data_IF_530442480385
#
_entry.id   IF_530442480385
#
_cell.length_a   1.000
_cell.length_b   1.000
_cell.length_c   1.000
_cell.angle_alpha   90.00
_cell.angle_beta   90.00
_cell.angle_gamma   90.00
#
_symmetry.space_group_name_H-M   'P 1'
#
loop_
_entity.id
_entity.type
_entity.pdbx_description
1 polymer ?
#
# COMPACT_ATOMS: atom_id res chain seq x y z
N UNK A 1 12.44 17.18 9.94
CA UNK A 1 11.41 16.27 10.20
C UNK A 1 11.63 15.34 10.89
N UNK A 2 12.90 15.21 11.10
CA UNK A 2 13.89 14.00 11.38
C UNK A 2 15.01 14.72 12.43
N UNK A 3 15.47 14.21 13.68
CA UNK A 3 16.10 14.31 14.67
C UNK A 3 17.22 13.36 14.93
N UNK A 4 18.35 13.87 15.90
CA UNK A 4 19.15 12.75 16.31
C UNK A 4 18.65 11.86 17.93
N UNK A 5 19.23 10.66 17.16
CA UNK A 5 18.18 9.41 18.52
C UNK A 5 18.72 10.08 19.95
N UNK A 6 17.91 9.65 21.00
CA UNK A 6 17.86 9.82 22.27
C UNK A 6 19.04 8.48 22.86
N UNK A 7 19.83 8.47 23.54
CA UNK A 7 20.99 7.40 23.26
C UNK A 7 21.69 7.26 22.46
N UNK A 8 22.37 8.09 21.76
CA UNK A 8 23.19 8.31 20.82
C UNK A 8 23.04 6.90 19.85
N UNK A 9 23.88 7.24 19.24
CA UNK A 9 24.29 5.98 17.57
C UNK A 9 24.61 6.99 16.34
N UNK A 10 24.47 6.60 15.63
CA UNK A 10 24.20 7.06 14.08
C UNK A 10 23.48 7.50 13.42
N UNK A 11 22.99 8.14 12.43
CA UNK A 11 21.74 8.76 11.55
C UNK A 11 20.72 9.40 12.24
N UNK A 12 19.45 9.20 12.19
CA UNK A 12 18.15 10.44 11.95
C UNK A 12 17.15 9.19 12.48
N UNK A 13 16.51 10.01 13.02
CA UNK A 13 14.80 9.81 13.70
C UNK A 13 13.66 10.16 13.10
N UNK A 14 12.55 9.51 12.41
CA UNK A 14 11.66 10.95 11.98
C UNK A 14 11.08 11.09 13.17
N UNK A 15 10.85 12.60 13.56
CA UNK A 15 10.30 12.97 14.51
C UNK A 15 8.21 12.73 15.07
N UNK A 16 8.08 12.58 15.82
CA UNK A 16 6.37 12.19 16.25
C UNK A 16 5.79 13.55 15.78
N UNK A 17 6.23 14.52 16.05
CA UNK A 17 5.37 15.63 16.02
C UNK A 17 4.68 16.03 14.61
N UNK A 18 5.90 16.68 13.75
CA UNK A 18 5.38 16.25 12.06
C UNK A 18 4.59 15.34 11.61
N UNK A 19 4.93 13.82 11.97
CA UNK A 19 4.22 12.92 11.31
C UNK A 19 2.89 12.97 12.06
N UNK A 20 2.17 13.19 13.45
CA UNK A 20 0.65 12.97 14.38
C UNK A 20 0.47 14.22 13.69
N UNK A 21 0.97 15.67 13.24
CA UNK A 21 0.26 16.94 12.60
C UNK A 21 -0.33 16.47 11.84
N UNK A 22 0.11 15.80 10.76
CA UNK A 22 -0.16 15.36 9.17
C UNK A 22 -1.15 14.40 8.90
N UNK A 23 -1.41 13.53 10.20
CA UNK A 23 -2.52 12.88 10.81
C UNK A 23 -3.46 13.47 11.02
N UNK A 24 -3.54 14.52 12.12
CA UNK A 24 -4.12 15.73 12.40
C UNK A 24 -4.76 16.38 11.56
N UNK A 25 -3.87 16.72 10.56
CA UNK A 25 -4.68 17.41 9.44
C UNK A 25 -5.24 17.05 8.11
N UNK A 26 -5.12 15.34 8.06
CA UNK A 26 -6.00 14.64 7.07
C UNK A 26 -7.16 14.08 7.58
N UNK A 27 -6.92 14.62 8.98
CA UNK A 27 -8.61 14.07 9.58
C UNK A 27 -8.52 12.80 10.22
N UNK A 28 -7.20 12.09 10.19
CA UNK A 28 -7.70 10.42 10.65
C UNK A 28 -7.10 10.24 12.08
N UNK A 29 -6.56 11.30 12.83
CA UNK A 29 -6.76 10.94 14.80
C UNK A 29 -7.20 12.45 14.88
N UNK A 30 -7.55 11.66 16.22
CA UNK A 30 -8.46 13.21 16.76
C UNK A 30 -7.11 13.96 18.21
N UNK A 31 -6.55 15.32 17.54
CA UNK A 31 -5.94 16.37 17.61
C UNK A 31 -6.37 17.32 18.55
N UNK A 32 -5.95 18.24 19.30
CA UNK A 32 -6.11 19.58 20.02
C UNK A 32 -5.74 20.67 19.06
N UNK A 33 -4.96 20.31 17.78
CA UNK A 33 -4.06 21.73 17.41
C UNK A 33 -5.62 22.27 16.84
N UNK A 34 -6.76 21.98 16.62
CA UNK A 34 -7.39 22.68 16.28
C UNK A 34 -7.86 24.04 17.09
N UNK A 35 -6.98 24.15 18.40
CA UNK A 35 -7.22 24.92 19.79
C UNK A 35 -5.80 25.90 19.65
N UNK A 36 -4.63 24.93 19.69
CA UNK A 36 -3.39 25.54 20.70
C UNK A 36 -2.30 25.83 18.82
N UNK A 37 -2.39 24.79 17.99
CA UNK A 37 -1.56 25.48 16.80
C UNK A 37 -2.12 26.95 16.26
N UNK A 38 -3.24 27.15 16.36
CA UNK A 38 -4.29 28.79 15.82
C UNK A 38 -3.63 29.64 17.11
N UNK A 39 -3.42 29.35 18.57
CA UNK A 39 -3.39 30.32 19.45
C UNK A 39 -1.79 30.72 19.28
N UNK A 40 -0.74 29.48 18.77
CA UNK A 40 0.44 30.03 19.12
C UNK A 40 1.54 30.51 17.81
N UNK A 41 0.74 30.72 16.66
CA UNK A 41 0.96 31.67 15.74
C UNK A 41 1.74 31.34 14.90
N UNK A 42 2.56 29.63 15.09
CA UNK A 42 3.74 29.20 14.61
C UNK A 42 3.63 28.85 13.03
N UNK A 43 2.79 28.70 12.55
CA UNK A 43 2.04 28.61 11.51
C UNK A 43 2.06 29.09 10.92
N UNK A 44 2.67 29.76 9.59
CA UNK A 44 2.83 30.66 8.55
C UNK A 44 1.18 29.83 7.68
N UNK A 45 0.23 29.73 7.69
CA UNK A 45 -0.55 29.32 6.73
C UNK A 45 -1.08 30.69 6.00
N UNK A 46 -0.56 29.98 4.64
CA UNK A 46 -1.61 30.92 3.74
C UNK A 46 -2.99 30.94 3.27
N UNK A 47 -3.36 32.24 4.02
CA UNK A 47 -5.17 32.22 4.17
C UNK A 47 -5.68 31.42 4.88
N UNK A 48 -6.17 31.83 5.84
CA UNK A 48 -7.02 31.40 6.76
C UNK A 48 -8.63 30.57 6.24
N UNK A 49 -8.56 30.62 4.86
CA UNK A 49 -10.09 30.38 4.49
C UNK A 49 -9.75 28.76 3.74
N UNK A 50 -8.46 28.34 3.49
CA UNK A 50 -8.29 26.95 2.82
C UNK A 50 -8.16 25.88 3.55
N UNK A 51 -7.31 26.06 5.24
CA UNK A 51 -7.28 25.37 6.00
C UNK A 51 -8.34 24.75 6.77
N UNK A 52 -9.54 25.85 7.07
CA UNK A 52 -10.47 25.50 8.06
C UNK A 52 -11.60 24.24 7.50
N UNK A 53 -11.50 25.27 5.70
CA UNK A 53 -12.50 24.41 5.11
C UNK A 53 -12.05 23.06 4.52
N UNK A 54 -11.22 22.10 4.17
CA UNK A 54 -10.11 21.17 4.33
C UNK A 54 -10.12 20.35 5.83
N UNK A 55 -10.18 21.16 7.02
CA UNK A 55 -10.17 20.47 8.50
C UNK A 55 -11.92 19.60 8.57
N UNK A 56 -12.46 20.83 8.42
CA UNK A 56 -14.18 20.51 8.67
C UNK A 56 -14.45 19.14 7.60
N UNK A 57 -14.41 19.10 6.49
CA UNK A 57 -15.14 18.34 5.79
C UNK A 57 -14.52 16.80 5.93
N UNK A 58 -13.24 16.52 6.69
CA UNK A 58 -13.01 15.67 7.13
C UNK A 58 -13.49 14.56 8.53
N UNK A 59 -14.87 15.59 9.14
CA UNK A 59 -15.32 15.30 10.16
C UNK A 59 -16.50 14.34 10.51
N UNK A 60 -16.73 13.85 9.36
CA UNK A 60 -18.12 13.17 9.60
C UNK A 60 -18.75 12.40 8.51
N UNK A 61 -17.93 11.48 7.76
CA UNK A 61 -18.38 10.25 7.47
C UNK A 61 -17.66 9.28 8.10
N UNK A 62 -18.53 7.98 8.20
CA UNK A 62 -17.98 7.05 9.39
C UNK A 62 -17.05 5.70 8.35
N UNK A 63 -15.93 6.45 7.49
CA UNK A 63 -15.17 6.22 6.47
C UNK A 63 -14.42 4.71 7.29
N UNK A 64 -14.34 3.72 6.58
CA UNK A 64 -13.18 2.77 7.21
C UNK A 64 -11.76 2.82 7.17
N UNK A 65 -11.30 4.02 7.56
CA UNK A 65 -9.89 3.98 7.60
C UNK A 65 -8.92 3.33 7.90
N UNK A 66 -8.09 2.94 7.71
CA UNK A 66 -6.84 2.27 8.09
C UNK A 66 -5.10 3.03 8.29
N UNK A 67 -4.56 3.32 9.00
CA UNK A 67 -3.46 4.32 9.04
C UNK A 67 -2.47 3.24 9.28
N UNK A 68 -1.26 2.91 8.73
CA UNK A 68 -0.27 1.92 8.31
C UNK A 68 0.91 2.39 8.36
N UNK A 69 1.92 1.95 9.10
CA UNK A 69 3.31 1.78 8.92
C UNK A 69 4.21 1.38 8.19
N UNK A 70 4.58 1.71 7.18
CA UNK A 70 5.85 1.03 6.57
C UNK A 70 7.15 0.56 7.52
N UNK A 71 7.23 -0.42 7.56
CA UNK A 71 8.61 -1.07 8.75
C UNK A 71 8.97 -2.31 8.23
N UNK A 72 10.14 -2.45 7.99
CA UNK A 72 10.35 -3.90 7.97
C UNK A 72 10.30 -5.39 8.92
N UNK A 73 10.11 -4.90 10.11
CA UNK A 73 10.07 -5.63 11.62
C UNK A 73 8.19 -5.42 11.28
N UNK A 74 7.32 -5.00 10.60
CA UNK A 74 5.90 -4.94 10.23
C UNK A 74 5.92 -6.36 10.14
N UNK A 75 4.44 -6.42 10.21
CA UNK A 75 3.63 -7.97 9.43
C UNK A 75 3.81 -8.04 7.73
N UNK A 76 3.79 -9.26 6.98
CA UNK A 76 4.50 -9.18 5.61
C UNK A 76 3.14 -8.77 4.83
N UNK A 77 3.14 -8.07 4.08
CA UNK A 77 1.96 -8.16 2.91
C UNK A 77 1.90 -9.19 2.04
N UNK A 78 0.71 -9.28 2.22
CA UNK A 78 0.16 -10.64 1.67
C UNK A 78 -0.95 -10.12 0.44
N UNK A 79 -1.45 -11.08 -0.11
CA UNK A 79 -2.33 -11.17 -1.12
C UNK A 79 -3.80 -10.83 -0.45
N UNK A 80 -4.24 -11.43 0.66
CA UNK A 80 -5.14 -11.55 2.23
C UNK A 80 -5.36 -9.98 2.09
N UNK A 81 -3.97 -9.46 2.92
CA UNK A 81 -4.10 -8.21 3.06
C UNK A 81 -4.43 -6.83 1.95
N UNK A 82 -4.01 -7.29 0.84
CA UNK A 82 -4.58 -6.29 -0.07
C UNK A 82 -6.23 -6.40 -0.43
N UNK A 83 -6.53 -7.87 -0.66
CA UNK A 83 -8.28 -7.68 -0.65
C UNK A 83 -8.76 -7.27 0.77
N UNK A 84 -8.25 -7.17 1.80
CA UNK A 84 -8.57 -6.16 3.12
C UNK A 84 -8.68 -4.71 2.92
N UNK A 85 -7.76 -4.51 2.14
CA UNK A 85 -7.34 -3.11 2.20
C UNK A 85 -8.28 -2.65 1.20
N UNK A 86 -8.37 -3.33 -0.44
CA UNK A 86 -9.20 -2.56 -1.31
C UNK A 86 -10.94 -2.44 -0.90
N UNK A 87 -11.20 -2.81 0.24
CA UNK A 87 -12.37 -2.37 0.87
C UNK A 87 -13.07 -1.43 2.06
N UNK A 88 -11.58 -0.76 2.18
CA UNK A 88 -11.38 0.36 2.59
C UNK A 88 -11.82 1.75 2.62
N UNK A 89 -12.81 2.37 3.10
CA UNK A 89 -12.68 3.63 2.13
C UNK A 89 -11.37 4.53 2.50
N UNK A 90 -10.32 4.02 3.23
CA UNK A 90 -9.32 5.12 2.87
C UNK A 90 -8.16 4.19 3.60
N UNK A 91 -7.00 4.33 3.37
CA UNK A 91 -6.02 3.52 3.64
C UNK A 91 -5.05 4.88 3.29
N UNK A 92 -4.28 5.17 4.68
CA UNK A 92 -3.29 5.97 4.75
C UNK A 92 -1.91 5.37 4.56
N UNK A 93 -0.94 5.10 4.39
CA UNK A 93 0.55 4.95 4.33
C UNK A 93 1.43 5.84 4.84
N UNK A 94 2.25 5.25 5.55
CA UNK A 94 3.19 6.34 6.21
C UNK A 94 4.44 5.56 5.72
N UNK A 95 5.48 6.20 5.10
CA UNK A 95 6.96 5.92 4.50
C UNK A 95 8.00 5.99 5.32
N UNK A 96 8.19 5.65 6.15
CA UNK A 96 10.12 5.96 6.70
C UNK A 96 10.73 6.22 5.66
N UNK A 97 11.89 7.04 6.93
CA UNK A 97 12.96 7.39 5.86
C UNK A 97 14.27 7.19 7.10
N UNK A 98 15.41 7.32 6.82
CA UNK A 98 16.89 7.25 7.99
C UNK A 98 16.59 5.77 8.65
N UNK A 99 16.72 6.42 9.72
CA UNK A 99 16.50 4.90 10.78
C UNK A 99 15.29 4.21 11.05
N UNK A 100 14.58 5.18 10.58
CA UNK A 100 13.05 4.67 10.75
C UNK A 100 12.32 6.23 11.46
N UNK A 101 10.88 5.46 12.47
CA UNK A 101 10.25 6.58 13.41
C UNK A 101 10.68 6.72 14.72
N UNK A 102 9.91 7.79 15.83
CA UNK A 102 10.02 8.05 16.74
C UNK A 102 9.43 7.15 17.50
N UNK A 103 9.36 5.80 18.15
CA UNK A 103 8.35 4.75 18.77
C UNK A 103 7.08 5.18 19.29
N UNK A 104 6.98 6.60 19.72
CA UNK A 104 5.67 6.97 20.35
C UNK A 104 4.60 7.10 19.24
N UNK A 105 5.10 7.13 17.84
CA UNK A 105 3.98 7.50 16.29
C UNK A 105 3.43 5.87 16.51
N UNK A 106 3.23 4.78 17.04
CA UNK A 106 3.33 3.70 16.67
C UNK A 106 1.82 3.34 17.22
N UNK A 107 1.58 4.39 18.26
CA UNK A 107 0.30 4.29 19.37
C UNK A 107 -1.06 5.28 18.42
N UNK A 108 -0.34 5.71 17.36
CA UNK A 108 -1.51 6.34 16.63
C UNK A 108 -1.69 5.61 15.43
N UNK A 109 -0.98 4.69 14.90
CA UNK A 109 -1.37 4.28 13.79
C UNK A 109 -2.00 2.59 14.11
N UNK A 110 -2.33 1.77 13.39
CA UNK A 110 -3.51 0.82 13.20
C UNK A 110 -2.29 -0.75 13.38
N UNK A 111 -1.54 -0.36 12.22
CA UNK A 111 -0.58 -1.53 11.69
C UNK A 111 1.11 -1.48 11.39
N UNK A 112 1.68 -1.88 11.44
CA UNK A 112 3.06 -2.25 10.80
C UNK A 112 3.04 -3.37 9.54
N UNK A 113 3.82 -2.68 9.09
CA UNK A 113 3.56 -3.54 7.44
C UNK A 113 4.76 -3.71 6.88
N UNK A 114 5.72 -4.64 6.23
CA UNK A 114 6.96 -4.98 5.57
C UNK A 114 6.44 -5.63 4.33
N UNK A 115 6.99 -5.08 3.18
CA UNK A 115 6.97 -5.88 1.82
C UNK A 115 7.69 -6.99 1.54
N UNK A 116 8.43 -7.83 2.66
CA UNK A 116 9.16 -8.64 2.65
C UNK A 116 10.14 -8.33 3.42
N UNK A 117 11.24 -9.72 3.53
CA UNK A 117 12.65 -9.31 4.66
C UNK A 117 13.77 -9.18 3.71
N UNK A 118 13.71 -7.55 3.63
CA UNK A 118 15.05 -7.04 2.73
C UNK A 118 14.46 -5.34 3.78
N UNK A 119 15.87 -4.88 2.93
CA UNK A 119 16.17 -2.97 4.13
C UNK A 119 15.94 -2.33 2.68
N UNK A 120 14.79 -1.32 2.76
CA UNK A 120 14.91 -0.25 1.43
C UNK A 120 15.48 1.08 2.19
N UNK A 121 15.90 1.97 1.48
CA UNK A 121 15.86 3.29 2.05
C UNK A 121 15.04 4.08 2.17
N UNK A 122 14.21 3.48 2.01
CA UNK A 122 12.42 4.23 2.20
C UNK A 122 11.38 3.34 2.12
N UNK A 123 10.33 3.90 2.50
CA UNK A 123 8.73 3.28 2.87
C UNK A 123 8.22 3.91 1.13
N UNK A 124 8.92 4.70 0.36
CA UNK A 124 8.26 5.16 -0.94
C UNK A 124 7.97 3.69 -1.71
N UNK A 125 8.75 3.10 -1.96
CA UNK A 125 8.50 1.78 -3.02
C UNK A 125 7.41 0.91 -1.55
N UNK A 126 7.71 0.50 -1.09
CA UNK A 126 6.71 -0.31 -0.35
C UNK A 126 5.50 0.42 -0.16
N UNK A 127 5.03 1.18 -0.19
CA UNK A 127 3.62 2.14 -0.62
C UNK A 127 2.95 1.85 -1.68
N UNK A 128 4.14 2.18 -2.41
CA UNK A 128 3.48 1.88 -4.12
C UNK A 128 3.29 0.37 -3.91
N UNK A 129 4.29 -0.68 -3.66
CA UNK A 129 3.21 -2.03 -4.12
C UNK A 129 2.09 -2.18 -3.53
N UNK A 130 2.15 -1.69 -2.75
CA UNK A 130 0.59 -1.94 -1.33
C UNK A 130 -0.22 -1.56 -2.52
N UNK A 131 -0.26 -0.28 -2.91
CA UNK A 131 -1.02 0.91 -3.57
C UNK A 131 -1.25 -0.25 -5.26
N UNK A 132 -0.41 -0.17 -5.93
CA UNK A 132 -0.88 -1.30 -6.80
C UNK A 132 -1.13 -3.02 -6.85
N UNK A 133 -1.25 -3.47 -5.73
CA UNK A 133 -1.84 -4.29 -5.39
C UNK A 133 -3.25 -4.08 -4.74
N UNK A 134 -3.13 -3.18 -4.02
CA UNK A 134 -4.82 -3.02 -3.58
C UNK A 134 -5.86 -2.56 -4.60
N UNK A 135 -5.40 -1.23 -5.33
CA UNK A 135 -6.11 -0.67 -6.31
C UNK A 135 -6.18 -1.67 -7.43
N UNK A 136 -5.56 -2.81 -7.99
CA UNK A 136 -6.26 -3.32 -8.91
C UNK A 136 -7.17 -4.44 -8.74
N UNK A 137 -7.43 -4.46 -6.85
CA UNK A 137 -8.76 -5.29 -6.61
C UNK A 137 -10.33 -4.25 -6.33
N UNK A 138 -10.33 -2.98 -6.78
CA UNK A 138 -11.32 -2.32 -6.18
C UNK A 138 -12.05 -2.25 -7.40
N UNK A 139 -13.09 -2.13 -7.75
CA UNK A 139 -14.10 -2.60 -8.80
C UNK A 139 -13.74 -1.61 -9.79
N UNK A 140 -13.91 -1.61 -10.90
CA UNK A 140 -13.43 -0.51 -12.04
C UNK A 140 -12.03 -0.10 -12.64
N UNK A 141 -11.11 -0.76 -11.68
CA UNK A 141 -9.60 -1.01 -12.17
C UNK A 141 -9.09 -1.53 -12.97
N UNK A 142 -9.46 -2.66 -12.95
CA UNK A 142 -9.15 -3.85 -14.03
C UNK A 142 -10.30 -3.99 -15.15
N UNK A 143 -9.45 -3.65 -16.22
CA UNK A 143 -10.62 -4.10 -17.46
C UNK A 143 -11.03 -5.72 -17.82
N UNK A 144 -10.71 -6.69 -16.88
CA UNK A 144 -11.26 -7.94 -17.35
C UNK A 144 -11.05 -8.63 -16.17
N UNK A 145 -12.24 -8.64 -15.26
CA UNK A 145 -12.54 -9.55 -13.66
C UNK A 145 -12.21 -10.60 -13.73
N UNK A 146 -11.96 -11.36 -14.78
CA UNK A 146 -11.76 -12.70 -14.97
C UNK A 146 -10.32 -13.17 -14.72
N UNK A 147 -9.67 -12.28 -15.03
CA UNK A 147 -8.33 -12.03 -14.86
C UNK A 147 -7.63 -12.24 -13.10
N UNK A 148 -8.43 -11.61 -12.78
CA UNK A 148 -8.57 -11.47 -11.20
C UNK A 148 -8.85 -13.38 -10.47
N UNK A 149 -9.71 -13.83 -10.98
CA UNK A 149 -9.85 -15.25 -10.44
C UNK A 149 -8.89 -16.46 -11.20
N UNK A 150 -8.34 -15.96 -12.07
CA UNK A 150 -7.34 -16.89 -12.85
C UNK A 150 -6.05 -16.94 -12.06
N UNK A 151 -5.36 -15.76 -11.09
CA UNK A 151 -4.20 -15.50 -10.44
C UNK A 151 -3.60 -15.87 -9.60
N UNK A 152 -2.31 -16.30 -9.36
CA UNK A 152 -1.55 -16.58 -8.04
C UNK A 152 -2.33 -16.22 -7.10
N UNK A 153 -2.34 -16.94 -5.95
CA UNK A 153 -2.41 -16.98 -4.72
C UNK A 153 -4.50 -16.32 -4.66
N UNK A 154 -5.18 -16.31 -5.79
CA UNK A 154 -6.37 -16.44 -5.64
C UNK A 154 -6.94 -17.66 -5.22
N UNK A 155 -6.77 -18.45 -6.24
CA UNK A 155 -7.06 -20.10 -6.68
C UNK A 155 -6.30 -21.24 -7.29
N UNK A 156 -5.36 -20.46 -8.47
CA UNK A 156 -5.10 -21.76 -9.72
C UNK A 156 -3.73 -21.14 -9.63
N UNK A 157 -2.91 -22.24 -9.57
CA UNK A 157 -1.77 -22.60 -10.19
C UNK A 157 -1.13 -21.45 -11.42
N UNK A 158 -0.41 -20.27 -11.28
CA UNK A 158 0.10 -20.38 -12.70
C UNK A 158 0.39 -21.43 -13.67
N UNK A 159 0.01 -21.58 -14.89
CA UNK A 159 0.77 -21.83 -16.18
C UNK A 159 1.72 -21.09 -16.94
N UNK A 160 2.54 -21.53 -17.73
CA UNK A 160 3.22 -20.50 -18.68
C UNK A 160 2.46 -20.24 -20.12
N UNK A 161 2.38 -19.09 -20.38
CA UNK A 161 1.67 -18.02 -21.37
C UNK A 161 2.21 -18.17 -22.39
N UNK A 162 1.74 -18.53 -23.81
CA UNK A 162 2.65 -18.01 -25.00
C UNK A 162 1.50 -17.48 -25.88
N UNK A 163 1.93 -16.37 -26.73
CA UNK A 163 1.59 -15.45 -27.39
C UNK A 163 2.07 -15.68 -28.87
N UNK A 164 1.54 -14.92 -29.92
CA UNK A 164 2.09 -15.57 -31.46
C UNK A 164 3.46 -14.00 -31.32
N UNK A 165 4.18 -14.80 -32.02
CA UNK A 165 4.56 -16.02 -33.07
C UNK A 165 4.63 -17.17 -32.39
N UNK A 166 3.97 -18.16 -33.23
CA UNK A 166 3.65 -19.81 -33.03
C UNK A 166 5.15 -20.25 -33.05
N UNK A 167 6.23 -19.67 -34.25
CA UNK A 167 7.85 -20.50 -33.52
C UNK A 167 8.64 -19.18 -33.09
N UNK A 168 8.79 -18.88 -32.30
CA UNK A 168 10.20 -18.00 -32.19
C UNK A 168 11.70 -18.37 -31.97
N UNK A 169 12.83 -18.02 -32.53
CA UNK A 169 13.99 -18.70 -32.74
C UNK A 169 14.08 -20.32 -32.28
N UNK A 170 13.20 -21.07 -33.26
CA UNK A 170 12.93 -22.35 -33.01
C UNK A 170 12.66 -23.03 -32.03
N UNK A 171 11.89 -21.87 -31.05
CA UNK A 171 10.80 -22.35 -30.11
C UNK A 171 9.55 -22.66 -30.61
N UNK A 172 8.71 -23.47 -30.35
CA UNK A 172 7.72 -23.58 -30.54
C UNK A 172 6.78 -23.57 -29.78
N UNK A 173 5.29 -22.86 -30.24
CA UNK A 173 4.28 -22.99 -28.79
C UNK A 173 4.15 -24.53 -28.78
N UNK A 174 3.45 -24.83 -27.59
CA UNK A 174 3.19 -26.58 -27.68
C UNK A 174 1.82 -26.57 -28.22
N UNK A 175 1.65 -27.89 -29.19
CA UNK A 175 0.18 -28.28 -30.18
C UNK A 175 -0.53 -27.93 -29.47
N UNK A 176 -1.02 -28.28 -28.37
CA UNK A 176 -2.16 -28.82 -27.70
C UNK A 176 -2.88 -27.46 -27.47
N UNK A 177 -1.75 -25.70 -27.48
CA UNK A 177 -2.05 -24.61 -27.03
C UNK A 177 -2.71 -24.15 -28.36
N UNK A 178 -2.38 -24.89 -29.90
CA UNK A 178 -3.07 -24.49 -30.95
C UNK A 178 -4.18 -25.10 -31.41
N UNK A 179 -4.54 -26.00 -31.09
CA UNK A 179 -5.15 -27.39 -31.33
C UNK A 179 -6.49 -26.26 -31.51
N UNK A 180 -7.21 -25.42 -30.61
CA UNK A 180 -8.22 -25.01 -30.00
C UNK A 180 -9.27 -26.11 -29.63
N UNK A 181 -8.66 -26.93 -28.68
CA UNK A 181 -9.52 -27.88 -28.12
C UNK A 181 -9.44 -27.49 -26.55
N UNK A 182 -10.32 -27.21 -26.30
CA UNK A 182 -10.74 -26.00 -24.99
C UNK A 182 -10.24 -27.41 -23.80
N UNK A 183 -10.53 -28.86 -24.53
CA UNK A 183 -10.75 -29.66 -23.33
C UNK A 183 -9.16 -30.04 -23.06
N UNK A 184 -8.45 -30.56 -23.84
CA UNK A 184 -6.68 -30.83 -24.13
C UNK A 184 -6.08 -29.80 -23.22
N UNK A 185 -6.79 -28.65 -23.87
CA UNK A 185 -5.60 -27.33 -23.23
C UNK A 185 -6.27 -27.06 -21.79
N UNK A 186 -7.58 -27.18 -21.47
CA UNK A 186 -7.62 -27.27 -20.03
C UNK A 186 -7.01 -27.90 -18.91
N UNK A 187 -6.70 -29.41 -19.30
CA UNK A 187 -5.82 -30.66 -19.18
C UNK A 187 -4.36 -30.10 -18.98
N UNK A 188 -3.98 -29.74 -20.07
CA UNK A 188 -2.71 -29.25 -20.35
C UNK A 188 -1.83 -28.25 -19.17
N UNK A 189 -2.99 -27.21 -19.27
CA UNK A 189 -2.78 -25.88 -18.01
C UNK A 189 -2.87 -26.38 -16.84
N UNK A 190 -3.56 -27.22 -16.52
CA UNK A 190 -3.27 -27.82 -14.72
C UNK A 190 -2.32 -28.62 -14.78
N UNK A 191 -2.10 -29.48 -15.99
CA UNK A 191 -0.82 -30.31 -15.62
C UNK A 191 0.59 -29.83 -15.66
N UNK A 192 0.47 -27.86 -16.10
CA UNK A 192 1.73 -27.39 -16.34
C UNK A 192 1.38 -26.25 -14.87
N UNK A 193 0.36 -26.44 -14.20
CA UNK A 193 0.60 -25.45 -13.34
C UNK A 193 1.22 -25.39 -12.13
N UNK A 194 2.02 -24.58 -11.56
CA UNK A 194 3.11 -24.43 -10.55
C UNK A 194 2.60 -24.36 -9.35
#
# INVERSE_FOLDING_TARGET
MDDTQYGGGAGMVLKVDPIYYCLEAIGVVSGRLSSRAVAEGSLKVGSKRDFSTALRSGRNDKKKTKIIILDPAGKKFDQKMAQKFSKLDRLVLISGRYQGFDERIYKFVDEKVSVGDYVLSGGELPALTIVEATARLVPGVLGNAESLDNESHTNQKEYPLYTKPEEFNKLKVPEVLLSGNHKLIGEWRKKKAK
#
